data_IF_458640888530
#
_entry.id   IF_458640888530
#
_cell.length_a   1.000
_cell.length_b   1.000
_cell.length_c   1.000
_cell.angle_alpha   90.00
_cell.angle_beta   90.00
_cell.angle_gamma   90.00
#
_symmetry.space_group_name_H-M   'P 1'
#
loop_
_entity.id
_entity.type
_entity.pdbx_description
1 polymer ?
#
# COMPACT_ATOMS: atom_id res chain seq x y z
N UNK A 1 -0.15 5.42 13.98
CA UNK A 1 -0.39 5.78 13.03
C UNK A 1 -0.15 6.47 11.81
N UNK A 2 0.97 6.31 10.84
CA UNK A 2 0.96 7.40 9.46
C UNK A 2 0.22 6.32 9.04
N UNK A 3 -0.34 7.85 7.95
CA UNK A 3 -0.99 7.12 6.87
C UNK A 3 -0.89 7.32 5.67
N UNK A 4 -0.53 6.85 4.41
CA UNK A 4 0.16 7.02 3.18
C UNK A 4 -0.99 6.90 1.96
N UNK A 5 -1.88 7.95 1.13
CA UNK A 5 -2.40 7.77 0.30
C UNK A 5 -1.90 7.49 -1.65
N UNK A 6 -1.74 6.64 -1.57
CA UNK A 6 -1.35 5.90 -2.92
C UNK A 6 -2.44 6.09 -4.04
N UNK A 7 -3.83 6.92 -3.90
CA UNK A 7 -4.77 6.79 -4.77
C UNK A 7 -4.44 8.31 -5.60
N UNK A 8 -3.42 8.78 -5.42
CA UNK A 8 -3.24 10.62 -5.77
C UNK A 8 -1.38 10.46 -6.95
N UNK A 9 -1.22 8.95 -6.89
CA UNK A 9 0.29 9.34 -7.36
C UNK A 9 -0.28 9.20 -8.91
N UNK A 10 0.44 10.61 -9.14
CA UNK A 10 0.50 10.90 -11.01
C UNK A 10 1.13 9.66 -11.55
N UNK A 11 0.17 9.87 -12.45
CA UNK A 11 0.23 8.47 -13.28
C UNK A 11 1.38 8.72 -14.38
N UNK A 12 2.61 8.72 -14.02
CA UNK A 12 4.18 8.53 -14.85
C UNK A 12 4.43 7.54 -14.82
N UNK A 13 5.24 6.87 -15.37
CA UNK A 13 5.93 5.26 -15.45
C UNK A 13 6.74 4.89 -14.57
N UNK A 14 7.48 6.53 -13.64
CA UNK A 14 8.36 6.55 -12.61
C UNK A 14 7.85 6.01 -11.61
N UNK A 15 6.39 6.25 -11.21
CA UNK A 15 5.48 6.58 -9.90
C UNK A 15 4.80 5.19 -9.53
N UNK A 16 5.07 3.95 -10.08
CA UNK A 16 4.25 2.66 -9.74
C UNK A 16 3.58 3.07 -8.34
N UNK A 17 2.54 2.45 -7.93
CA UNK A 17 2.03 2.55 -6.65
C UNK A 17 2.57 1.38 -5.85
N UNK A 18 2.56 0.19 -6.49
CA UNK A 18 3.22 -0.81 -5.92
C UNK A 18 4.79 -0.70 -5.51
N UNK A 19 5.33 0.21 -5.78
CA UNK A 19 7.22 0.31 -5.34
C UNK A 19 6.91 1.22 -4.10
N UNK A 20 6.00 2.15 -4.22
CA UNK A 20 5.91 3.16 -3.34
C UNK A 20 5.30 2.84 -2.32
N UNK A 21 4.62 1.34 -2.14
CA UNK A 21 4.03 0.61 -0.67
C UNK A 21 5.09 -0.38 -0.40
N UNK A 22 6.03 -0.57 -1.20
CA UNK A 22 7.45 -1.75 -0.80
C UNK A 22 8.36 -0.31 -0.12
N UNK A 23 8.13 0.67 -0.35
CA UNK A 23 9.32 2.08 0.05
C UNK A 23 8.68 2.13 1.12
N UNK A 24 6.88 2.68 1.38
CA UNK A 24 6.64 2.93 2.75
C UNK A 24 7.09 1.47 3.95
N UNK A 25 6.96 0.56 3.24
CA UNK A 25 6.70 -0.93 4.47
C UNK A 25 8.47 -0.91 4.83
N UNK A 26 9.40 -0.32 4.09
CA UNK A 26 10.37 -0.43 4.22
C UNK A 26 11.07 0.78 5.31
N UNK A 27 10.58 1.48 5.41
CA UNK A 27 10.67 2.29 6.57
C UNK A 27 10.63 2.03 8.47
N UNK A 28 10.30 0.52 8.25
CA UNK A 28 10.13 0.03 9.60
C UNK A 28 9.37 0.78 10.11
N UNK A 29 8.18 1.69 9.79
CA UNK A 29 7.15 1.86 10.76
C UNK A 29 6.28 1.04 11.45
N UNK A 30 6.19 0.60 12.69
CA UNK A 30 5.48 0.15 13.72
C UNK A 30 4.27 -0.02 13.10
N UNK A 31 3.02 1.03 12.63
CA UNK A 31 2.49 1.15 12.51
C UNK A 31 1.60 2.04 11.01
N UNK A 32 0.84 1.36 10.27
CA UNK A 32 0.83 1.82 9.09
C UNK A 32 -0.43 1.91 8.11
N UNK A 33 -1.42 2.66 7.87
CA UNK A 33 -2.58 3.28 6.91
C UNK A 33 -2.21 3.39 5.53
N UNK A 34 -3.10 2.47 4.82
CA UNK A 34 -2.20 2.36 3.27
C UNK A 34 -3.76 2.54 2.52
N UNK A 35 -4.21 3.62 1.94
CA UNK A 35 -5.00 4.24 0.96
C UNK A 35 -4.99 3.95 -0.45
N UNK A 36 -5.24 2.58 -1.52
CA UNK A 36 -4.63 2.91 -2.94
C UNK A 36 -6.20 2.30 -3.14
N UNK A 37 -6.00 2.59 -4.46
CA UNK A 37 -7.28 2.63 -5.44
C UNK A 37 -7.20 0.62 -6.11
N UNK A 38 -8.48 -0.36 -5.66
CA UNK A 38 -8.33 -1.30 -6.34
C UNK A 38 -7.34 -1.67 -7.89
N UNK A 39 -7.72 -0.66 -8.94
CA UNK A 39 -7.34 -0.62 -9.98
C UNK A 39 -5.61 -0.85 -10.14
N UNK A 40 -5.36 -0.18 -8.94
CA UNK A 40 -3.66 0.24 -9.26
C UNK A 40 -2.76 -1.16 -8.25
N UNK A 41 -3.28 -1.48 -6.86
CA UNK A 41 -2.55 -2.75 -6.89
C UNK A 41 -3.71 -3.19 -6.23
N UNK A 42 -4.10 -4.56 -7.05
CA UNK A 42 -4.58 -5.59 -6.52
C UNK A 42 -4.13 -6.06 -4.64
N UNK A 43 -5.39 -6.64 -4.07
CA UNK A 43 -5.17 -6.93 -2.77
C UNK A 43 -4.02 -7.96 -2.77
N UNK A 44 -4.19 -9.26 -3.25
CA UNK A 44 -3.10 -10.01 -3.30
C UNK A 44 -1.75 -9.34 -3.65
N UNK A 45 -1.62 -8.81 -4.18
CA UNK A 45 -0.14 -8.12 -4.24
C UNK A 45 0.06 -7.06 -3.34
N UNK A 46 -0.59 -6.24 -2.20
CA UNK A 46 -0.31 -5.96 -0.60
C UNK A 46 -0.03 -7.05 0.21
N UNK A 47 -1.11 -8.38 0.20
CA UNK A 47 -0.73 -9.46 1.25
C UNK A 47 0.53 -9.83 0.94
N UNK A 48 0.90 -10.28 -0.41
CA UNK A 48 2.71 -10.74 -0.39
C UNK A 48 3.89 -9.54 -0.35
N UNK A 49 3.45 -8.46 -0.35
CA UNK A 49 4.14 -7.60 0.07
C UNK A 49 4.39 -6.83 1.84
N UNK A 50 3.14 -6.90 1.78
CA UNK A 50 3.34 -7.22 3.94
C UNK A 50 3.83 -8.70 4.28
N UNK A 51 3.81 -9.56 3.55
CA UNK A 51 4.17 -10.99 4.04
C UNK A 51 5.74 -11.10 4.00
N UNK A 52 6.50 -10.49 2.96
CA UNK A 52 7.43 -10.15 2.53
C UNK A 52 8.32 -9.47 3.57
N UNK A 53 7.73 -8.02 3.77
CA UNK A 53 8.34 -7.38 4.57
C UNK A 53 8.60 -7.56 6.42
N UNK A 54 7.27 -8.60 6.58
CA UNK A 54 7.16 -8.89 8.13
C UNK A 54 5.89 -7.94 8.82
N UNK A 55 5.26 -7.88 7.85
CA UNK A 55 3.72 -6.58 8.56
C UNK A 55 2.63 -7.79 8.38
N UNK A 56 1.88 -7.64 9.14
CA UNK A 56 0.38 -8.23 9.62
C UNK A 56 -0.46 -7.12 8.98
N UNK A 57 -1.42 -7.60 7.83
CA UNK A 57 -2.40 -6.68 7.59
C UNK A 57 -4.01 -7.36 8.61
N UNK A 58 -3.98 -6.41 9.55
CA UNK A 58 -5.07 -5.80 10.62
C UNK A 58 -6.32 -5.60 10.29
N UNK A 59 -6.27 -4.65 9.49
CA UNK A 59 -7.92 -4.38 8.63
C UNK A 59 -7.65 -4.23 6.86
N UNK A 60 -9.10 -4.81 6.78
CA UNK A 60 -9.20 -4.11 5.47
C UNK A 60 -10.11 -3.57 5.07
N UNK A 61 -10.46 -1.87 4.65
CA UNK A 61 -11.59 -1.33 4.24
C UNK A 61 -12.14 -1.57 3.13
N UNK A 62 -12.76 -1.89 1.91
CA UNK A 62 -13.14 -1.31 0.85
C UNK A 62 -14.26 -0.65 0.61
N UNK A 63 -13.49 0.58 0.31
CA UNK A 63 -14.62 2.27 0.00
C UNK A 63 -15.27 1.53 -1.54
N UNK A 64 -16.68 1.27 -1.23
CA UNK A 64 -17.85 1.33 -2.33
C UNK A 64 -17.67 3.03 -3.09
N UNK A 65 -16.82 3.22 -4.66
CA UNK A 65 -17.65 4.54 -5.17
C UNK A 65 -17.00 4.36 -6.60
#
# INVERSE_FOLDING_TARGET
MKTYDLRKVENNCLNNPAVALVDILARGEEEVKILVKKSDIPLKVIEEVAKISKYEITNVEEGEK
#
